data_IF_041536563470
#
_entry.id   IF_041536563470
#
_cell.length_a   1.000
_cell.length_b   1.000
_cell.length_c   1.000
_cell.angle_alpha   90.00
_cell.angle_beta   90.00
_cell.angle_gamma   90.00
#
_symmetry.space_group_name_H-M   'P 1'
#
loop_
_entity.id
_entity.type
_entity.pdbx_description
1 polymer ?
#
# COMPACT_ATOMS: atom_id res chain seq x y z
N UNK A 1 7.60 11.93 -16.39
CA UNK A 1 7.36 12.36 -14.82
C UNK A 1 8.38 11.25 -13.88
N UNK A 2 8.80 12.24 -12.91
CA UNK A 2 9.66 11.63 -11.74
C UNK A 2 8.61 11.30 -10.31
N UNK A 3 9.10 10.12 -9.85
CA UNK A 3 8.35 10.37 -9.00
C UNK A 3 9.56 9.47 -8.17
N UNK A 4 10.80 9.89 -7.57
CA UNK A 4 11.81 8.92 -7.17
C UNK A 4 11.00 8.80 -5.46
N UNK A 5 11.19 7.04 -5.32
CA UNK A 5 11.07 6.92 -3.94
C UNK A 5 11.79 7.05 -3.06
N UNK A 6 11.89 8.12 -2.14
CA UNK A 6 12.68 8.60 -1.24
C UNK A 6 12.75 7.78 0.20
N UNK A 7 11.26 7.35 0.53
CA UNK A 7 11.12 6.87 1.94
C UNK A 7 10.01 5.81 1.81
N UNK A 8 10.03 5.16 2.27
CA UNK A 8 8.74 3.73 2.56
C UNK A 8 8.69 3.52 3.84
N UNK A 9 7.76 3.85 5.08
CA UNK A 9 7.27 3.55 6.15
C UNK A 9 6.64 2.55 6.31
N UNK A 10 6.84 1.05 7.12
CA UNK A 10 5.85 0.30 7.54
C UNK A 10 4.98 0.66 8.72
N UNK A 11 3.85 0.83 9.27
CA UNK A 11 3.06 1.18 10.42
C UNK A 11 2.09 0.40 10.84
N UNK A 12 2.30 -0.63 11.54
CA UNK A 12 1.44 -1.33 12.15
C UNK A 12 0.63 -0.63 12.88
N UNK A 13 -0.78 -1.05 12.90
CA UNK A 13 -2.04 0.19 13.72
C UNK A 13 -2.97 -1.17 13.72
N UNK A 14 -3.40 -1.00 14.76
CA UNK A 14 -4.92 -1.34 15.51
C UNK A 14 -5.97 -0.62 15.02
N UNK A 15 -6.64 -1.33 14.23
CA UNK A 15 -8.17 -0.57 14.16
C UNK A 15 -8.84 -0.65 14.34
N UNK A 16 -10.00 0.45 15.54
CA UNK A 16 -11.03 -0.30 16.76
C UNK A 16 -12.25 -0.86 16.03
N UNK A 17 -13.17 -1.75 16.11
CA UNK A 17 -14.14 -2.63 15.82
C UNK A 17 -14.90 -2.25 16.63
N UNK A 18 -16.17 -2.47 15.95
CA UNK A 18 -17.42 -2.73 16.87
C UNK A 18 -17.42 -3.79 17.66
N UNK A 19 -18.04 -3.66 19.10
CA UNK A 19 -17.82 -4.72 19.44
C UNK A 19 -18.65 -5.92 18.43
N UNK A 20 -19.32 -6.14 18.36
CA UNK A 20 -19.83 -7.28 17.41
C UNK A 20 -19.20 -8.03 16.00
N UNK A 21 -18.50 -6.60 15.40
CA UNK A 21 -17.20 -7.13 14.61
C UNK A 21 -15.85 -7.99 15.76
N UNK A 22 -15.81 -7.00 16.81
CA UNK A 22 -14.55 -7.55 17.91
C UNK A 22 -15.07 -9.29 17.92
N UNK A 23 -16.40 -9.42 18.71
CA UNK A 23 -16.49 -10.81 19.03
C UNK A 23 -16.09 -11.98 17.61
N UNK A 24 -16.73 -11.47 16.48
CA UNK A 24 -16.77 -12.10 15.17
C UNK A 24 -14.89 -12.65 15.06
N UNK A 25 -14.64 -11.58 15.27
CA UNK A 25 -13.29 -11.80 15.16
C UNK A 25 -12.22 -12.49 15.80
N UNK A 26 -12.85 -12.81 16.97
CA UNK A 26 -11.79 -13.39 18.28
C UNK A 26 -12.93 -14.99 17.95
N UNK A 27 -13.94 -15.20 17.21
CA UNK A 27 -14.22 -16.32 17.08
C UNK A 27 -13.69 -17.32 16.17
N UNK A 28 -13.17 -16.62 14.77
CA UNK A 28 -12.74 -16.57 13.71
C UNK A 28 -10.82 -16.82 14.03
N UNK A 29 -10.44 -16.32 14.94
CA UNK A 29 -9.10 -16.31 15.22
C UNK A 29 -8.12 -15.66 14.35
N UNK A 30 -9.03 -14.52 13.72
CA UNK A 30 -8.79 -13.64 12.20
C UNK A 30 -8.49 -12.49 13.03
N UNK A 31 -7.60 -11.50 12.88
CA UNK A 31 -7.26 -10.33 13.43
C UNK A 31 -7.34 -9.45 11.87
N UNK A 32 -8.49 -9.01 12.07
CA UNK A 32 -8.41 -7.62 10.53
C UNK A 32 -8.38 -7.01 11.47
N UNK A 33 -8.65 -6.83 12.35
CA UNK A 33 -8.67 -5.49 13.08
C UNK A 33 -6.79 -4.84 13.05
N UNK A 34 -5.88 -5.20 12.71
CA UNK A 34 -4.66 -4.99 12.55
C UNK A 34 -4.07 -4.90 11.44
N UNK A 35 -3.76 -3.97 10.63
CA UNK A 35 -3.21 -3.34 9.45
C UNK A 35 -1.94 -2.82 8.96
N UNK A 36 -1.44 -2.68 8.49
CA UNK A 36 -0.03 -2.84 8.20
C UNK A 36 -0.71 -1.21 6.93
N UNK A 37 0.23 -0.28 7.23
CA UNK A 37 -0.17 1.55 6.78
C UNK A 37 1.78 1.41 5.75
N UNK A 38 1.11 1.61 4.82
CA UNK A 38 2.36 1.51 3.87
C UNK A 38 2.08 3.31 3.53
N UNK A 39 3.53 4.10 3.89
CA UNK A 39 3.25 5.94 3.72
C UNK A 39 4.49 5.70 2.84
N UNK A 40 4.40 5.76 1.36
CA UNK A 40 6.12 6.06 0.32
C UNK A 40 5.63 7.95 0.14
N UNK A 41 6.93 7.97 0.51
CA UNK A 41 7.03 9.95 -0.03
C UNK A 41 7.67 10.16 -1.50
N UNK A 42 8.16 10.47 -2.01
CA UNK A 42 9.08 10.66 -3.28
C UNK A 42 9.41 12.27 -2.90
N UNK A 43 10.26 12.17 -3.82
CA UNK A 43 10.99 13.49 -4.15
C UNK A 43 10.31 14.78 -4.18
N UNK A 44 9.45 14.76 -5.19
CA UNK A 44 8.18 15.70 -5.59
C UNK A 44 7.23 15.80 -4.54
N UNK A 45 7.70 15.92 -3.51
CA UNK A 45 6.58 16.00 -2.17
C UNK A 45 5.01 15.29 -2.39
N UNK A 46 4.97 14.64 -3.24
CA UNK A 46 3.48 13.41 -3.36
C UNK A 46 4.08 12.18 -2.58
N UNK A 47 3.21 11.69 -1.46
CA UNK A 47 3.10 11.24 -0.59
C UNK A 47 1.67 9.50 -0.98
N UNK A 48 2.31 8.90 -0.91
CA UNK A 48 0.76 7.81 -1.08
C UNK A 48 1.21 6.56 -0.07
N UNK A 49 -0.24 6.28 0.31
CA UNK A 49 -0.54 5.23 1.15
C UNK A 49 -1.00 4.13 0.93
N UNK A 50 -0.59 3.25 1.54
CA UNK A 50 -1.36 1.33 1.03
C UNK A 50 -1.64 0.83 2.33
N UNK A 51 -2.49 0.01 2.05
CA UNK A 51 -2.60 -1.14 3.18
C UNK A 51 -2.85 -2.25 2.84
N UNK A 52 -2.13 -3.18 3.76
CA UNK A 52 -2.13 -4.47 4.11
C UNK A 52 -2.69 -5.63 5.20
N UNK A 53 -3.69 -6.83 5.50
CA UNK A 53 -3.81 -7.35 6.42
C UNK A 53 -2.33 -8.04 6.53
N UNK A 54 -1.70 -8.30 7.51
CA UNK A 54 -0.79 -8.95 7.65
C UNK A 54 -0.88 -10.33 8.15
N UNK A 55 -1.93 -10.60 8.91
CA UNK A 55 -2.77 -11.86 9.44
C UNK A 55 -3.19 -12.30 8.88
N UNK A 56 -3.41 -11.88 7.72
CA UNK A 56 -4.99 -12.61 6.73
C UNK A 56 -4.58 -12.95 5.75
N UNK A 57 -3.77 -12.22 4.78
CA UNK A 57 -3.68 -12.24 3.10
C UNK A 57 -2.15 -12.59 2.65
N UNK A 58 -1.44 -11.10 2.76
CA UNK A 58 -0.16 -12.05 2.23
C UNK A 58 1.06 -11.10 2.83
N UNK A 59 0.76 -11.22 4.13
CA UNK A 59 1.87 -10.82 4.82
C UNK A 59 1.69 -9.49 5.19
N UNK A 60 3.25 -9.22 5.73
CA UNK A 60 3.80 -7.93 5.83
C UNK A 60 4.42 -7.55 4.36
N UNK A 61 4.72 -6.13 3.66
CA UNK A 61 5.68 -5.99 2.86
C UNK A 61 6.62 -5.96 3.49
N UNK A 62 7.63 -6.68 2.69
CA UNK A 62 8.95 -7.39 2.47
C UNK A 62 10.13 -6.44 2.35
N UNK A 63 10.91 -6.49 3.40
CA UNK A 63 12.43 -5.99 3.43
C UNK A 63 12.62 -5.65 1.48
N UNK A 64 12.95 -7.06 0.98
CA UNK A 64 13.10 -6.81 -0.19
C UNK A 64 12.47 -5.74 -1.34
N UNK A 65 11.23 -6.14 -1.31
CA UNK A 65 10.47 -5.57 -1.90
C UNK A 65 10.97 -3.52 -1.89
N UNK A 66 10.37 -3.10 -0.53
CA UNK A 66 11.22 -1.87 -0.32
C UNK A 66 12.14 -1.35 -1.19
N UNK A 67 13.49 -2.93 -0.73
CA UNK A 67 14.87 -2.11 -1.13
C UNK A 67 14.22 -1.86 -2.64
N UNK A 68 14.05 -2.82 -3.35
CA UNK A 68 13.94 -2.60 -4.39
C UNK A 68 13.12 -1.73 -5.17
N UNK A 69 12.13 -0.72 -4.77
CA UNK A 69 11.13 0.92 -4.78
C UNK A 69 12.19 1.49 -4.38
N UNK A 70 12.86 2.03 -3.42
CA UNK A 70 13.61 2.78 -2.62
C UNK A 70 14.71 3.03 -3.75
N UNK A 71 14.01 4.28 -3.89
CA UNK A 71 15.48 4.95 -4.83
C UNK A 71 14.92 4.81 -6.34
N UNK A 72 13.77 4.28 -6.68
CA UNK A 72 13.62 4.21 -8.27
C UNK A 72 12.29 5.08 -8.36
N UNK A 73 11.67 5.69 -9.88
CA UNK A 73 10.78 5.93 -10.18
C UNK A 73 9.76 5.45 -9.74
N UNK A 74 8.53 5.53 -8.66
CA UNK A 74 7.40 4.86 -8.80
C UNK A 74 6.84 4.35 -9.92
N UNK A 75 6.59 5.00 -10.82
CA UNK A 75 5.83 5.37 -11.51
C UNK A 75 6.42 3.79 -12.65
N UNK A 76 7.69 3.56 -12.49
CA UNK A 76 7.73 2.39 -13.20
C UNK A 76 7.72 0.75 -12.66
N UNK A 77 6.75 0.65 -11.28
CA UNK A 77 6.35 -0.58 -10.60
C UNK A 77 4.75 -0.72 -11.09
N UNK A 78 4.25 0.13 -11.56
CA UNK A 78 2.84 0.48 -11.69
C UNK A 78 1.98 -1.32 -11.96
N UNK A 79 2.72 -1.86 -13.15
CA UNK A 79 2.27 -3.36 -13.23
C UNK A 79 3.33 -4.47 -12.70
N UNK A 80 3.86 -4.04 -11.75
CA UNK A 80 4.80 -5.45 -10.42
C UNK A 80 3.59 -5.31 -9.74
N UNK A 81 3.09 -6.73 -9.82
CA UNK A 81 2.27 -7.64 -8.75
C UNK A 81 3.07 -8.27 -8.13
N UNK A 82 4.75 -8.13 -7.39
CA UNK A 82 5.07 -9.15 -6.69
C UNK A 82 5.36 -8.13 -5.36
N UNK A 83 4.78 -6.99 -5.44
CA UNK A 83 5.20 -6.09 -4.26
C UNK A 83 4.51 -6.36 -2.83
N UNK A 84 3.22 -7.09 -3.08
CA UNK A 84 2.74 -6.88 -2.01
C UNK A 84 1.23 -5.69 -2.13
N UNK A 85 0.30 -6.23 -1.64
CA UNK A 85 -0.46 -5.42 -1.67
C UNK A 85 -0.69 -3.62 -0.77
N UNK A 86 -0.16 -3.68 0.05
CA UNK A 86 0.41 -2.37 0.28
C UNK A 86 0.71 -1.20 -0.20
N UNK A 87 2.34 -1.93 -0.58
CA UNK A 87 3.17 -1.25 -1.26
C UNK A 87 2.59 -0.41 -2.57
N UNK A 88 1.85 -1.85 -3.56
CA UNK A 88 1.35 -1.35 -4.55
C UNK A 88 0.26 -0.60 -5.09
N UNK A 89 -0.63 -0.55 -3.54
CA UNK A 89 -1.71 0.13 -3.79
C UNK A 89 -0.98 1.84 -3.25
N UNK A 90 -0.34 1.51 -2.79
CA UNK A 90 1.00 3.33 -2.40
C UNK A 90 1.15 4.00 -3.40
N UNK A 91 1.68 3.02 -4.65
CA UNK A 91 2.49 3.47 -5.66
C UNK A 91 1.63 3.79 -6.64
N UNK A 92 0.60 3.31 -6.64
CA UNK A 92 -0.97 3.29 -7.67
C UNK A 92 -1.15 4.74 -7.06
N UNK A 93 -1.70 4.89 -5.67
CA UNK A 93 -2.02 6.70 -4.79
C UNK A 93 -0.74 7.61 -5.23
N UNK A 94 0.26 7.64 -5.21
CA UNK A 94 1.51 8.22 -5.96
C UNK A 94 0.71 8.81 -7.12
N UNK A 95 0.92 7.98 -8.00
CA UNK A 95 1.03 7.81 -9.57
C UNK A 95 -0.49 8.77 -9.93
N UNK A 96 -1.60 8.62 -8.99
CA UNK A 96 -2.60 8.97 -9.61
C UNK A 96 -2.76 10.33 -8.70
N UNK A 97 -2.14 10.42 -7.69
CA UNK A 97 -2.06 11.89 -7.19
C UNK A 97 -0.74 12.96 -7.90
N UNK A 98 0.54 12.57 -8.70
CA UNK A 98 1.09 13.01 -9.60
C UNK A 98 -0.10 13.00 -10.78
N UNK A 99 -0.51 12.72 -11.79
CA UNK A 99 -1.54 12.51 -12.94
C UNK A 99 -2.86 13.68 -12.15
N UNK A 100 -3.13 13.70 -11.27
CA UNK A 100 -4.37 14.44 -10.60
C UNK A 100 -5.72 13.76 -11.51
N UNK A 101 -5.35 12.82 -11.09
CA UNK A 101 -6.59 11.80 -11.42
C UNK A 101 -6.64 10.60 -10.13
N UNK A 102 -8.41 10.45 -10.33
CA UNK A 102 -8.08 8.77 -9.38
C UNK A 102 -7.93 7.78 -9.56
N UNK A 103 -7.01 7.08 -8.58
CA UNK A 103 -6.53 5.72 -8.88
C UNK A 103 -7.10 4.68 -9.85
N UNK A 104 -8.59 4.49 -10.15
CA UNK A 104 -8.82 3.82 -10.61
C UNK A 104 -8.72 3.76 -12.08
N UNK A 105 -8.56 5.21 -12.14
CA UNK A 105 -8.67 5.55 -13.80
C UNK A 105 -7.15 4.42 -14.23
N UNK A 106 -6.18 4.63 -13.42
CA UNK A 106 -5.00 3.47 -13.92
C UNK A 106 -5.05 2.49 -13.77
N UNK A 107 -6.25 1.53 -14.22
CA UNK A 107 -6.75 0.43 -14.10
C UNK A 107 -7.49 0.20 -15.90
N UNK A 108 -7.65 1.56 -16.14
CA UNK A 108 -8.57 1.40 -17.46
C UNK A 108 -7.52 0.57 -18.53
N UNK A 109 -7.58 -0.47 -18.76
CA UNK A 109 -7.27 -1.45 -19.54
C UNK A 109 -7.92 -0.92 -21.20
N UNK A 110 -6.95 -0.51 -22.62
CA UNK A 110 -6.86 -0.11 -23.92
C UNK A 110 -8.10 -1.26 -24.58
N UNK A 111 -8.61 -1.02 -24.80
CA UNK A 111 -9.76 -1.77 -26.04
C UNK A 111 -8.68 -2.72 -27.20
#
# INVERSE_FOLDING_TARGET
>A
MNLIVTDIERITVRAPMTPRCEEWNAREVWQWCICEIIRLTTDAGIVGYGETLPHYTWGRVSDEAIARVKGQNAADFLGDDTLCAGLHMAIYDVVGKALNVPAYRLFIMPK
#
